data_IF_924732925335
#
_entry.id   IF_924732925335
#
_cell.length_a   1.000
_cell.length_b   1.000
_cell.length_c   1.000
_cell.angle_alpha   90.00
_cell.angle_beta   90.00
_cell.angle_gamma   90.00
#
_symmetry.space_group_name_H-M   'P 1'
#
loop_
_entity.id
_entity.type
_entity.pdbx_description
1 polymer ?
#
# COMPACT_ATOMS: atom_id res chain seq x y z
N UNK A 1 4.70 -2.79 -0.73
CA UNK A 1 4.26 -0.96 -0.77
C UNK A 1 2.94 -0.93 0.62
N UNK A 2 2.33 -1.78 1.05
CA UNK A 2 1.54 -2.25 2.38
C UNK A 2 2.32 -1.54 3.68
N UNK A 3 3.85 -2.29 3.56
CA UNK A 3 4.93 -2.34 4.60
C UNK A 3 5.33 -0.97 4.74
N UNK A 4 5.26 0.07 3.84
CA UNK A 4 5.40 1.44 3.56
C UNK A 4 4.38 2.02 3.70
N UNK A 5 3.43 2.19 3.67
CA UNK A 5 2.13 2.41 4.53
C UNK A 5 1.96 2.37 5.88
N UNK A 6 1.91 1.29 6.39
CA UNK A 6 2.03 0.91 7.85
C UNK A 6 3.48 1.76 8.19
N UNK A 7 4.71 1.46 7.85
CA UNK A 7 5.89 2.36 8.43
C UNK A 7 5.98 3.77 8.15
N UNK A 8 5.15 4.54 7.73
CA UNK A 8 4.30 5.74 7.51
C UNK A 8 3.10 6.58 8.39
N UNK A 9 2.26 5.42 8.94
CA UNK A 9 1.33 5.58 9.85
C UNK A 9 0.47 6.64 8.64
N UNK A 10 0.48 6.18 7.64
CA UNK A 10 -1.12 6.71 6.72
C UNK A 10 -2.21 6.14 7.55
N UNK A 11 -3.45 7.26 7.57
CA UNK A 11 -5.04 7.43 8.32
C UNK A 11 -6.02 6.48 7.95
N UNK A 12 -5.67 5.98 6.49
CA UNK A 12 -7.04 5.03 6.29
C UNK A 12 -7.17 3.66 6.70
N UNK A 13 -7.70 2.93 7.14
CA UNK A 13 -7.56 1.63 6.93
C UNK A 13 -9.01 0.79 6.40
N UNK A 14 -8.72 -0.35 6.13
CA UNK A 14 -10.26 -1.23 5.36
C UNK A 14 -10.12 -2.15 6.79
N UNK A 15 -11.32 -2.60 7.23
CA UNK A 15 -11.57 -3.97 8.21
C UNK A 15 -11.65 -5.17 7.40
N UNK A 16 -10.69 -5.81 7.69
CA UNK A 16 -10.90 -7.67 6.99
C UNK A 16 -10.85 -8.38 8.17
N UNK A 17 -10.78 -9.71 7.56
CA UNK A 17 -10.90 -10.94 8.68
C UNK A 17 -10.54 -12.30 8.19
N UNK A 18 -9.44 -12.75 8.97
CA UNK A 18 -8.93 -14.16 9.01
C UNK A 18 -9.42 -15.26 9.87
N UNK A 19 -9.68 -16.35 9.65
CA UNK A 19 -9.61 -17.49 10.82
C UNK A 19 -8.37 -18.18 10.72
N UNK A 20 -8.03 -17.62 12.29
CA UNK A 20 -6.73 -18.46 12.70
C UNK A 20 -6.74 -19.44 13.74
N UNK A 21 -6.31 -20.54 14.08
CA UNK A 21 -6.38 -21.77 14.58
C UNK A 21 -5.10 -21.64 15.22
N UNK A 22 -5.01 -22.06 16.80
CA UNK A 22 -3.93 -22.17 17.43
C UNK A 22 -4.22 -23.06 18.81
N UNK A 23 -4.51 -24.24 18.15
CA UNK A 23 -4.56 -25.29 18.71
C UNK A 23 -5.59 -25.89 20.03
N UNK A 24 -6.23 -24.35 20.22
CA UNK A 24 -7.52 -24.98 20.91
C UNK A 24 -8.83 -24.52 19.99
N UNK A 25 -8.88 -24.49 18.47
CA UNK A 25 -9.77 -24.19 17.30
C UNK A 25 -9.70 -23.15 16.27
N UNK A 26 -10.59 -23.18 16.11
CA UNK A 26 -10.28 -22.06 14.69
C UNK A 26 -11.08 -20.85 14.96
N UNK A 27 -10.98 -20.01 14.68
CA UNK A 27 -11.42 -18.19 15.67
C UNK A 27 -11.33 -17.28 14.60
N UNK A 28 -12.31 -16.54 14.77
CA UNK A 28 -12.24 -15.68 13.84
C UNK A 28 -11.28 -14.39 14.32
N UNK A 29 -10.45 -13.33 13.69
CA UNK A 29 -9.64 -12.54 14.06
C UNK A 29 -10.09 -11.16 13.17
N UNK A 30 -10.58 -10.09 13.04
CA UNK A 30 -10.39 -9.23 12.73
C UNK A 30 -8.87 -8.62 12.63
N UNK A 31 -8.58 -8.03 11.12
CA UNK A 31 -7.45 -7.23 10.66
C UNK A 31 -7.81 -6.28 10.15
N UNK A 32 -7.31 -4.89 10.92
CA UNK A 32 -7.35 -3.50 10.46
C UNK A 32 -5.95 -3.53 9.41
N UNK A 33 -6.38 -2.95 8.63
CA UNK A 33 -5.15 -2.65 7.37
C UNK A 33 -5.23 -1.35 6.70
N UNK A 34 -4.37 -0.84 6.11
CA UNK A 34 -3.84 0.29 5.00
C UNK A 34 -4.20 -0.60 3.81
N UNK A 35 -5.66 -0.27 3.24
CA UNK A 35 -6.03 -0.87 1.86
C UNK A 35 -7.00 0.03 1.32
N UNK A 36 -6.72 -0.52 -0.08
CA UNK A 36 -7.27 0.21 -1.25
C UNK A 36 -7.04 -0.30 -2.60
N UNK A 37 -7.28 -0.35 -3.98
CA UNK A 37 -6.97 -0.94 -4.96
C UNK A 37 -6.01 -1.05 -5.87
N UNK A 38 -4.77 -0.69 -5.06
CA UNK A 38 -3.16 -0.54 -4.81
C UNK A 38 -3.27 0.05 -6.48
N UNK A 39 -3.70 0.58 -7.05
CA UNK A 39 -3.22 1.18 -8.66
C UNK A 39 -2.21 2.41 -8.26
N UNK A 40 -1.96 3.54 -7.06
CA UNK A 40 -1.21 4.25 -7.37
C UNK A 40 0.09 3.85 -6.42
N UNK A 41 0.26 2.34 -6.30
CA UNK A 41 1.42 1.70 -6.43
C UNK A 41 2.59 1.62 -7.48
N UNK A 42 2.46 2.92 -8.66
CA UNK A 42 2.71 2.54 -9.66
C UNK A 42 3.89 3.77 -9.49
N UNK A 43 3.24 4.60 -8.85
CA UNK A 43 4.12 5.92 -8.41
C UNK A 43 5.74 5.02 -7.69
N UNK A 44 6.08 4.18 -7.36
CA UNK A 44 6.98 3.73 -7.03
C UNK A 44 7.64 3.33 -7.96
N UNK A 45 7.44 3.01 -9.02
CA UNK A 45 8.29 3.09 -10.14
C UNK A 45 9.26 4.19 -10.51
N UNK A 46 8.61 5.92 -10.24
CA UNK A 46 8.90 6.46 -10.61
C UNK A 46 9.91 7.00 -9.70
N UNK A 47 9.32 6.49 -8.30
CA UNK A 47 10.50 7.14 -7.40
C UNK A 47 11.45 6.47 -7.28
N UNK A 48 11.33 4.75 -7.40
CA UNK A 48 13.17 4.40 -7.83
C UNK A 48 13.92 4.38 -8.98
N UNK A 49 12.87 4.86 -10.17
CA UNK A 49 13.79 5.26 -11.26
C UNK A 49 14.50 6.84 -11.23
N UNK A 50 14.13 7.60 -10.70
CA UNK A 50 14.64 8.73 -10.20
C UNK A 50 15.95 9.02 -9.45
N UNK A 51 16.53 7.66 -8.77
CA UNK A 51 17.65 7.46 -7.78
C UNK A 51 18.59 6.40 -8.72
N UNK A 52 18.11 5.73 -9.43
CA UNK A 52 18.85 4.85 -10.29
C UNK A 52 18.67 3.37 -9.54
N UNK A 53 17.50 3.26 -8.70
CA UNK A 53 17.66 2.13 -7.58
C UNK A 53 16.63 1.04 -8.16
N UNK A 54 15.72 1.13 -9.29
CA UNK A 54 15.12 0.27 -10.15
C UNK A 54 15.75 -0.51 -11.45
N UNK A 55 15.96 -1.34 -11.89
CA UNK A 55 16.59 -2.16 -12.84
C UNK A 55 15.71 -2.25 -13.56
N UNK A 56 15.04 -2.49 -14.60
CA UNK A 56 14.02 -2.76 -15.80
C UNK A 56 14.90 -3.61 -16.79
N UNK A 57 13.93 -4.84 -17.43
CA UNK A 57 14.64 -5.77 -18.40
C UNK A 57 13.73 -6.93 -18.86
N UNK A 58 13.89 -8.28 -19.35
CA UNK A 58 13.29 -8.66 -19.73
C UNK A 58 13.69 -9.97 -18.93
N UNK A 59 12.80 -11.07 -17.88
CA UNK A 59 13.22 -12.10 -18.00
C UNK A 59 11.93 -13.21 -18.54
N UNK A 60 12.49 -13.57 -19.79
CA UNK A 60 11.88 -14.46 -20.48
C UNK A 60 11.02 -13.76 -21.64
N UNK A 61 9.82 -13.61 -22.06
CA UNK A 61 9.12 -12.57 -22.44
C UNK A 61 8.52 -11.08 -21.20
N UNK A 62 8.78 -11.66 -20.44
CA UNK A 62 8.00 -11.03 -19.51
C UNK A 62 8.66 -9.59 -19.38
N UNK A 63 8.34 -8.16 -19.02
CA UNK A 63 9.23 -6.83 -18.22
C UNK A 63 9.34 -7.13 -16.99
N UNK A 64 9.93 -7.28 -16.45
CA UNK A 64 10.78 -7.52 -15.33
C UNK A 64 11.26 -6.06 -14.52
N UNK A 65 11.16 -5.94 -13.11
CA UNK A 65 11.85 -4.80 -12.72
C UNK A 65 12.24 -5.77 -11.33
N UNK A 66 13.54 -5.23 -10.73
CA UNK A 66 13.90 -5.36 -9.48
C UNK A 66 15.14 -4.20 -8.69
N UNK A 67 14.40 -3.97 -7.73
CA UNK A 67 14.73 -3.18 -6.79
C UNK A 67 15.09 -3.91 -5.14
N UNK A 68 15.61 -3.15 -4.37
CA UNK A 68 15.66 -3.83 -3.02
C UNK A 68 15.06 -3.15 -2.13
N UNK A 69 13.92 -4.23 -1.91
CA UNK A 69 13.00 -3.86 -0.61
C UNK A 69 13.52 -2.49 0.62
N UNK A 70 14.37 -2.33 1.10
CA UNK A 70 14.60 -1.46 1.83
C UNK A 70 15.06 0.03 0.93
N UNK A 71 15.43 -0.11 -0.26
CA UNK A 71 15.28 1.39 -0.96
C UNK A 71 13.97 2.05 -1.23
N UNK A 72 12.80 0.94 -1.57
CA UNK A 72 11.83 0.85 -1.41
C UNK A 72 11.09 1.67 -0.28
N UNK A 73 11.12 1.16 0.85
CA UNK A 73 10.72 1.80 2.80
C UNK A 73 11.58 3.14 2.38
N UNK A 74 13.13 3.27 2.40
CA UNK A 74 13.74 4.69 2.38
C UNK A 74 12.75 5.71 1.39
N UNK A 75 12.34 5.38 0.06
CA UNK A 75 12.10 6.60 -0.59
C UNK A 75 10.76 6.78 -0.23
N UNK A 76 9.80 5.54 0.08
CA UNK A 76 8.17 5.63 0.36
C UNK A 76 7.84 6.11 1.13
N UNK A 77 8.65 5.23 3.08
CA UNK A 77 7.96 6.02 4.24
C UNK A 77 8.18 7.61 4.40
N UNK A 78 8.85 8.81 3.94
CA UNK A 78 9.12 9.91 3.99
C UNK A 78 7.71 10.57 3.10
N UNK A 79 7.54 9.72 1.46
CA UNK A 79 7.01 10.72 0.60
C UNK A 79 5.20 10.42 1.15
N UNK A 80 5.01 9.11 2.23
CA UNK A 80 3.68 8.90 2.70
C UNK A 80 3.53 9.51 3.82
N UNK A 81 4.23 9.77 4.58
CA UNK A 81 4.51 11.01 5.69
C UNK A 81 3.77 12.56 5.29
N UNK A 82 4.82 12.45 4.61
CA UNK A 82 4.34 14.25 3.95
C UNK A 82 2.91 14.41 3.09
N UNK A 83 2.51 13.16 2.76
CA UNK A 83 1.34 12.96 1.45
C UNK A 83 0.48 12.13 2.10
N UNK A 84 -0.26 11.65 2.90
CA UNK A 84 -0.96 10.26 3.56
C UNK A 84 -1.86 9.87 2.25
N UNK A 85 -2.25 10.29 1.81
CA UNK A 85 -3.47 9.92 1.08
C UNK A 85 -3.15 9.58 -0.72
N UNK A 86 -1.63 10.21 -0.81
CA UNK A 86 -1.05 10.30 -2.23
C UNK A 86 -1.14 8.78 -3.45
N UNK A 87 -1.23 7.74 -2.32
CA UNK A 87 -1.26 6.66 -3.28
C UNK A 87 -3.61 6.22 -3.42
N UNK A 88 -3.99 6.71 -3.00
CA UNK A 88 -5.79 6.78 -3.54
C UNK A 88 -5.88 7.52 -4.69
N UNK A 89 -7.09 6.44 -5.15
CA UNK A 89 -7.58 7.56 -6.04
C UNK A 89 -8.53 9.01 -5.66
N UNK A 90 -8.22 9.90 -6.56
CA UNK A 90 -9.38 10.60 -6.40
C UNK A 90 -10.50 10.45 -6.05
N UNK A 91 -10.80 11.10 -4.63
CA UNK A 91 -12.28 10.77 -4.20
C UNK A 91 -13.46 11.46 -4.94
N UNK A 92 -14.28 10.42 -5.41
CA UNK A 92 -15.41 9.86 -6.34
C UNK A 92 -15.32 10.13 -7.85
N UNK A 93 -14.50 9.33 -7.73
CA UNK A 93 -13.61 8.96 -9.25
C UNK A 93 -14.24 7.51 -9.92
N UNK A 94 -14.76 7.44 -9.20
CA UNK A 94 -15.53 5.76 -9.10
C UNK A 94 -15.03 4.75 -8.25
N UNK A 95 -13.78 4.64 -8.16
CA UNK A 95 -13.19 3.47 -7.59
C UNK A 95 -13.92 3.52 -5.53
N UNK A 96 -13.89 2.24 -5.80
CA UNK A 96 -15.05 2.38 -4.58
C UNK A 96 -14.16 1.75 -3.23
N UNK A 97 -13.48 1.24 -3.59
CA UNK A 97 -11.68 0.62 -2.52
C UNK A 97 -11.33 2.05 -1.86
N UNK A 98 -11.11 3.36 -2.69
CA UNK A 98 -10.31 4.17 -2.86
C UNK A 98 -11.15 5.32 -1.94
N UNK A 99 -12.54 5.26 -2.31
CA UNK A 99 -13.55 6.24 -1.22
C UNK A 99 -13.88 5.71 -0.09
N UNK A 100 -14.10 4.23 0.35
CA UNK A 100 -13.54 3.40 1.32
C UNK A 100 -12.62 4.25 1.95
N UNK A 101 -11.39 4.15 1.48
CA UNK A 101 -10.13 4.07 2.35
C UNK A 101 -10.67 5.74 2.67
N UNK A 102 -10.87 6.47 1.86
CA UNK A 102 -10.70 7.89 2.29
C UNK A 102 -12.45 8.51 3.15
N UNK A 103 -13.09 7.58 2.91
CA UNK A 103 -14.43 7.72 4.22
C UNK A 103 -13.57 6.91 5.84
N UNK A 104 -12.76 6.07 5.56
CA UNK A 104 -12.33 5.51 6.99
C UNK A 104 -11.55 6.69 7.69
N UNK A 105 -10.55 7.78 6.95
CA UNK A 105 -9.54 9.05 7.37
C UNK A 105 -11.26 9.56 8.38
N UNK A 106 -12.08 10.23 7.73
CA UNK A 106 -13.07 10.99 8.38
C UNK A 106 -13.79 10.40 9.43
N UNK A 107 -13.92 9.10 9.71
CA UNK A 107 -14.94 7.99 11.03
C UNK A 107 -13.61 8.47 12.01
N UNK A 108 -12.64 8.61 12.22
CA UNK A 108 -11.47 9.04 13.30
C UNK A 108 -11.25 9.74 13.40
N UNK A 109 -11.83 11.15 13.18
CA UNK A 109 -11.55 12.60 13.45
C UNK A 109 -12.60 13.00 14.41
#
# INVERSE_FOLDING_TARGET
>A
MHLVEDLAGVPYRGEHWAMVSDGGGARKVTISEPDHCCQGFAAADGWLRDVGAQREGLVGDAQARLFAAGDLVKLGVPRLSAEPTVLLCRQGTGCEECDAAHASVMATG
#
